data_IF_190613109919
#
_entry.id   IF_190613109919
#
_cell.length_a   1.000
_cell.length_b   1.000
_cell.length_c   1.000
_cell.angle_alpha   90.00
_cell.angle_beta   90.00
_cell.angle_gamma   90.00
#
_symmetry.space_group_name_H-M   'P 1'
#
loop_
_entity.id
_entity.type
_entity.pdbx_description
1 polymer ?
#
# COMPACT_ATOMS: atom_id res chain seq x y z
N UNK A 1 -11.92 -7.86 44.37
CA UNK A 1 -11.38 -7.20 43.68
C UNK A 1 -11.55 -8.58 42.37
N UNK A 2 -12.58 -7.70 41.21
CA UNK A 2 -12.57 -9.05 40.15
C UNK A 2 -10.84 -8.96 39.23
N UNK A 3 -10.80 -10.43 39.42
CA UNK A 3 -8.96 -10.17 38.21
C UNK A 3 -9.40 -9.89 37.61
N UNK A 4 -8.72 -9.17 36.59
CA UNK A 4 -8.49 -8.46 35.12
C UNK A 4 -8.19 -10.08 34.64
N UNK A 5 -8.58 -10.59 33.84
CA UNK A 5 -8.02 -11.68 32.31
C UNK A 5 -6.91 -11.48 32.47
N UNK A 6 -6.09 -12.32 32.68
CA UNK A 6 -4.37 -12.10 32.00
C UNK A 6 -4.31 -12.27 30.83
N UNK A 7 -3.77 -11.84 29.65
CA UNK A 7 -3.43 -11.99 28.53
C UNK A 7 -2.76 -13.30 28.21
N UNK A 8 -3.03 -14.51 28.14
CA UNK A 8 -2.19 -15.94 27.84
C UNK A 8 -0.71 -15.23 26.94
N UNK A 9 -0.35 -14.50 25.79
CA UNK A 9 0.23 -13.80 24.94
C UNK A 9 -0.37 -12.92 24.21
N UNK A 10 0.92 -11.90 24.04
CA UNK A 10 1.09 -10.30 23.88
C UNK A 10 2.40 -10.74 22.71
N UNK A 11 1.57 -10.24 21.58
CA UNK A 11 2.54 -9.93 20.52
C UNK A 11 2.33 -8.40 20.02
N UNK A 12 3.93 -7.84 19.58
CA UNK A 12 3.93 -6.78 18.53
C UNK A 12 4.43 -7.25 17.27
N UNK A 13 3.41 -6.79 16.00
CA UNK A 13 3.70 -6.85 14.83
C UNK A 13 4.08 -5.45 13.69
N UNK A 14 5.41 -5.02 13.35
CA UNK A 14 5.17 -4.10 12.45
C UNK A 14 4.42 -4.39 11.01
N UNK A 15 3.95 -3.56 10.62
CA UNK A 15 2.85 -3.83 9.26
C UNK A 15 3.34 -2.91 8.18
N UNK A 16 3.78 -3.76 7.57
CA UNK A 16 4.65 -2.87 6.20
C UNK A 16 3.89 -1.93 5.47
N UNK A 17 4.16 -1.04 4.71
CA UNK A 17 3.58 -0.18 3.20
C UNK A 17 4.02 -1.31 1.86
N UNK A 18 3.19 -0.40 0.86
CA UNK A 18 3.76 -0.83 -0.16
C UNK A 18 3.60 0.40 -1.21
N UNK A 19 4.45 0.15 -2.36
CA UNK A 19 4.72 1.51 -3.24
C UNK A 19 3.92 0.44 -5.01
N UNK A 20 3.93 1.00 -5.66
CA UNK A 20 3.73 0.69 -7.16
C UNK A 20 4.93 1.14 -8.20
N UNK A 21 5.29 0.03 -8.32
CA UNK A 21 7.16 0.44 -9.34
C UNK A 21 6.19 0.57 -10.93
N UNK A 22 5.46 -0.28 -11.02
CA UNK A 22 4.36 0.22 -11.98
C UNK A 22 3.13 0.05 -11.77
N UNK A 23 2.22 0.77 -12.73
CA UNK A 23 0.76 0.91 -12.65
C UNK A 23 0.01 1.29 -13.87
N UNK A 24 0.13 0.54 -14.82
CA UNK A 24 -0.96 -0.16 -15.78
C UNK A 24 -2.49 0.11 -16.03
N UNK A 25 -3.54 0.87 -15.94
CA UNK A 25 -4.58 0.54 -16.15
C UNK A 25 -5.06 0.12 -17.51
N UNK A 26 -5.70 -1.17 -17.59
CA UNK A 26 -6.42 -1.26 -18.73
C UNK A 26 -8.19 -1.20 -19.13
N UNK A 27 -8.50 -1.85 -19.93
CA UNK A 27 -10.46 -1.66 -20.11
C UNK A 27 -11.53 -2.09 -18.36
N UNK A 28 -12.24 -1.49 -18.55
CA UNK A 28 -13.22 -1.40 -17.34
C UNK A 28 -13.72 -2.69 -18.08
N UNK A 29 -14.38 -3.83 -16.80
CA UNK A 29 -14.53 -4.93 -17.11
C UNK A 29 -16.63 -4.36 -17.14
N UNK A 30 -17.41 -5.66 -17.95
CA UNK A 30 -18.50 -5.00 -17.32
C UNK A 30 -19.45 -5.14 -15.82
N UNK A 31 -18.52 -6.00 -15.24
CA UNK A 31 -18.62 -5.86 -13.45
C UNK A 31 -18.42 -4.35 -13.11
N UNK A 32 -17.81 -3.41 -13.82
CA UNK A 32 -17.25 -1.83 -13.48
C UNK A 32 -15.98 -1.79 -12.79
N UNK A 33 -15.03 -2.84 -12.77
CA UNK A 33 -13.76 -2.76 -12.25
C UNK A 33 -12.66 -2.92 -14.01
N UNK A 34 -11.52 -2.26 -13.15
CA UNK A 34 -10.81 -2.44 -14.69
C UNK A 34 -9.92 -3.02 -14.75
N UNK A 35 -9.24 -4.18 -15.45
CA UNK A 35 -7.93 -4.79 -15.68
C UNK A 35 -6.76 -4.10 -15.33
N UNK A 36 -5.47 -4.43 -14.33
CA UNK A 36 -4.24 -3.59 -14.48
C UNK A 36 -3.58 -5.02 -14.40
N UNK A 37 -2.12 -3.62 -14.30
CA UNK A 37 -0.74 -4.30 -14.73
C UNK A 37 -0.03 -3.80 -13.80
N UNK A 38 0.14 -4.10 -12.13
CA UNK A 38 0.98 -3.61 -11.61
C UNK A 38 2.36 -4.19 -10.83
N UNK A 39 3.30 -3.45 -10.74
CA UNK A 39 4.66 -4.31 -9.58
C UNK A 39 4.30 -3.59 -8.16
N UNK A 40 3.83 -4.09 -7.43
CA UNK A 40 3.79 -4.45 -6.21
C UNK A 40 5.18 -4.67 -5.56
N UNK A 41 5.62 -3.62 -4.71
CA UNK A 41 7.37 -3.55 -3.96
C UNK A 41 6.29 -2.72 -2.36
N UNK A 42 6.88 -4.18 -1.35
CA UNK A 42 6.42 -3.88 -0.13
C UNK A 42 7.72 -2.94 0.48
N UNK A 43 7.22 -1.84 1.68
CA UNK A 43 8.10 -1.57 1.98
C UNK A 43 8.11 -1.20 3.29
N UNK A 44 9.12 -1.32 4.37
CA UNK A 44 9.35 -1.22 5.34
C UNK A 44 9.16 0.15 6.32
N UNK A 45 9.00 1.23 5.80
CA UNK A 45 8.73 2.13 6.07
C UNK A 45 7.70 2.92 5.00
N UNK A 46 6.82 4.06 5.27
CA UNK A 46 6.52 3.56 6.90
C UNK A 46 5.44 2.47 7.30
N UNK A 47 5.75 1.68 8.79
CA UNK A 47 5.08 1.13 8.97
C UNK A 47 3.89 1.56 10.19
N UNK A 48 2.70 0.71 10.27
CA UNK A 48 1.94 0.58 11.19
C UNK A 48 2.31 -0.38 12.24
N UNK A 49 1.76 -0.65 13.70
CA UNK A 49 2.27 -0.96 14.45
C UNK A 49 0.87 -1.74 15.19
N UNK A 50 0.58 -3.32 15.09
CA UNK A 50 -0.14 -4.19 15.42
C UNK A 50 0.20 -4.65 17.19
N UNK A 51 -0.57 -4.34 17.93
CA UNK A 51 0.07 -4.70 19.42
C UNK A 51 -1.32 -6.08 19.67
N UNK A 52 -1.08 -7.03 19.98
CA UNK A 52 -2.42 -7.98 19.92
C UNK A 52 -1.98 -8.93 21.41
N UNK A 53 -3.32 -8.54 22.43
CA UNK A 53 -2.85 -9.30 23.68
C UNK A 53 -4.17 -10.08 23.38
N UNK A 54 -3.69 -11.69 23.33
CA UNK A 54 -4.61 -12.74 23.26
C UNK A 54 -4.97 -13.26 24.66
N UNK A 55 -6.29 -13.46 24.91
CA UNK A 55 -7.23 -14.21 26.13
C UNK A 55 -7.15 -15.43 25.87
N UNK A 56 -7.53 -16.82 26.76
CA UNK A 56 -7.91 -17.81 26.72
C UNK A 56 -9.38 -17.92 26.56
N UNK A 57 -9.64 -18.71 25.68
CA UNK A 57 -10.98 -19.31 25.52
C UNK A 57 -11.52 -18.08 24.21
N UNK A 58 -12.75 -18.60 23.76
CA UNK A 58 -13.23 -17.72 22.68
C UNK A 58 -14.27 -16.47 23.23
N UNK A 59 -13.66 -15.51 22.11
CA UNK A 59 -14.64 -13.97 22.76
C UNK A 59 -14.07 -13.24 21.03
N UNK A 60 -14.61 -12.17 21.93
CA UNK A 60 -14.57 -11.17 20.03
C UNK A 60 -13.13 -10.14 20.54
N UNK A 61 -13.00 -9.43 19.38
CA UNK A 61 -12.19 -8.70 19.19
C UNK A 61 -12.48 -6.87 20.19
N UNK A 62 -11.45 -6.77 20.76
CA UNK A 62 -11.66 -5.12 21.36
C UNK A 62 -10.64 -4.33 20.41
N UNK A 63 -10.65 -3.65 19.52
CA UNK A 63 -9.72 -2.67 18.53
C UNK A 63 -9.68 -1.39 19.30
N UNK A 64 -8.57 -0.74 19.63
CA UNK A 64 -8.15 0.48 19.48
C UNK A 64 -6.99 0.92 18.78
N UNK A 65 -7.12 2.65 18.20
CA UNK A 65 -6.40 2.55 17.18
C UNK A 65 -6.11 4.06 17.49
N UNK A 66 -4.83 4.71 17.17
CA UNK A 66 -4.43 5.76 17.29
C UNK A 66 -5.13 7.19 16.47
N UNK A 67 -6.01 6.63 15.64
CA UNK A 67 -6.43 7.44 14.74
C UNK A 67 -8.11 7.13 14.85
N UNK A 68 -8.83 7.58 15.62
CA UNK A 68 -10.20 7.71 16.51
C UNK A 68 -10.80 7.59 15.29
N UNK A 69 -10.75 7.90 14.14
CA UNK A 69 -11.64 7.70 13.10
C UNK A 69 -11.82 6.53 12.15
N UNK A 70 -10.89 5.61 12.83
CA UNK A 70 -10.99 3.99 12.12
C UNK A 70 -10.87 3.01 13.35
N UNK A 71 -10.88 3.79 14.31
CA UNK A 71 -11.56 2.84 15.77
C UNK A 71 -13.40 2.43 15.90
N UNK A 72 -13.33 1.80 14.47
CA UNK A 72 -15.06 1.21 14.25
C UNK A 72 -15.13 -0.27 13.81
N UNK A 73 -16.05 -0.82 14.19
CA UNK A 73 -16.48 -1.99 13.56
C UNK A 73 -15.84 -2.22 12.04
N UNK A 74 -16.17 -1.21 11.04
CA UNK A 74 -15.72 -1.25 9.46
C UNK A 74 -14.46 -1.37 9.44
N UNK A 75 -13.38 -1.05 10.39
CA UNK A 75 -11.65 -0.90 10.24
C UNK A 75 -11.10 -2.42 10.07
N UNK A 76 -10.62 -2.56 8.60
CA UNK A 76 -10.06 -3.96 7.90
C UNK A 76 -9.54 -5.03 9.46
N UNK A 77 -9.04 -4.76 10.00
CA UNK A 77 -8.26 -5.38 10.78
C UNK A 77 -9.84 -5.89 11.52
N UNK A 78 -11.11 -5.77 11.97
CA UNK A 78 -11.98 -5.87 12.87
C UNK A 78 -12.51 -7.01 11.73
N UNK A 79 -13.06 -6.43 10.39
CA UNK A 79 -12.77 -7.51 9.73
C UNK A 79 -12.69 -8.21 9.36
N UNK A 80 -11.23 -8.15 9.10
CA UNK A 80 -10.54 -9.70 8.98
C UNK A 80 -10.62 -10.98 10.10
N UNK A 81 -10.68 -10.39 11.15
CA UNK A 81 -10.94 -11.01 12.68
C UNK A 81 -12.21 -11.38 12.33
N UNK A 82 -13.33 -10.79 12.36
CA UNK A 82 -14.64 -11.44 12.07
C UNK A 82 -14.95 -12.49 10.84
N UNK A 83 -14.16 -12.11 9.64
CA UNK A 83 -14.16 -12.87 8.51
C UNK A 83 -13.20 -14.58 8.44
N UNK A 84 -12.18 -14.15 9.29
CA UNK A 84 -11.42 -15.63 9.71
C UNK A 84 -12.42 -16.51 11.16
N UNK A 85 -13.03 -15.53 11.49
CA UNK A 85 -13.88 -16.79 12.66
C UNK A 85 -14.96 -17.08 12.17
N UNK A 86 -16.03 -16.35 11.17
CA UNK A 86 -16.83 -17.14 10.41
C UNK A 86 -16.31 -18.22 9.96
N UNK A 87 -15.40 -18.17 9.25
CA UNK A 87 -14.99 -19.08 8.17
C UNK A 87 -14.36 -20.59 8.43
N UNK A 88 -13.98 -20.47 9.87
CA UNK A 88 -13.35 -21.34 10.39
C UNK A 88 -13.62 -21.69 12.08
N UNK A 89 -14.92 -21.11 12.66
CA UNK A 89 -15.03 -21.00 13.87
C UNK A 89 -13.59 -20.58 15.00
N UNK A 90 -12.63 -20.39 14.71
CA UNK A 90 -11.76 -20.00 15.50
C UNK A 90 -11.94 -18.26 16.22
N UNK A 91 -12.23 -18.37 16.88
CA UNK A 91 -12.53 -16.33 17.31
C UNK A 91 -11.60 -16.42 18.82
N UNK A 92 -10.48 -16.27 19.29
CA UNK A 92 -10.12 -15.91 20.22
C UNK A 92 -10.24 -14.70 21.18
N UNK A 93 -10.55 -14.22 21.82
CA UNK A 93 -10.63 -13.37 22.96
C UNK A 93 -9.36 -12.33 22.32
N UNK A 94 -9.45 -11.09 21.91
CA UNK A 94 -8.43 -10.11 21.70
C UNK A 94 -8.39 -8.86 22.06
N UNK A 95 -7.74 -8.40 22.44
CA UNK A 95 -7.11 -6.80 22.57
C UNK A 95 -6.57 -6.46 21.63
N UNK A 96 -6.91 -5.31 20.65
CA UNK A 96 -6.16 -5.08 19.66
C UNK A 96 -5.67 -3.85 19.58
N UNK A 97 -4.33 -2.91 19.61
CA UNK A 97 -4.03 -1.89 19.58
C UNK A 97 -2.98 -1.43 18.35
N UNK A 98 -4.11 -0.59 17.90
CA UNK A 98 -3.27 -0.31 16.33
C UNK A 98 -2.72 1.23 16.31
N UNK A 99 -1.22 1.06 16.37
CA UNK A 99 -1.10 2.83 16.13
C UNK A 99 -0.34 2.86 14.57
N UNK A 100 -1.23 3.68 14.16
CA UNK A 100 -1.10 4.66 12.20
C UNK A 100 0.21 5.42 12.41
N UNK A 101 0.75 4.81 11.14
CA UNK A 101 2.03 6.16 11.07
C UNK A 101 1.90 5.73 9.02
N UNK A 102 1.14 4.77 8.83
CA UNK A 102 1.21 4.79 7.42
C UNK A 102 -0.40 5.80 7.46
N UNK A 103 -0.22 7.15 6.27
CA UNK A 103 -1.12 8.08 6.05
C UNK A 103 -2.41 7.31 5.17
N UNK A 104 -3.24 7.52 5.78
CA UNK A 104 -4.51 7.04 5.01
C UNK A 104 -4.34 7.75 3.95
N UNK A 105 -5.40 6.70 3.09
CA UNK A 105 -5.49 7.30 1.45
C UNK A 105 -4.45 7.61 0.73
N UNK A 106 -3.24 7.84 1.14
CA UNK A 106 -1.74 7.87 0.65
C UNK A 106 -1.26 6.94 -0.20
N UNK A 107 -2.40 5.96 -0.79
CA UNK A 107 -1.61 4.93 -1.72
C UNK A 107 -1.34 4.26 -1.47
N UNK A 108 -0.37 3.72 -0.19
CA UNK A 108 0.47 2.96 0.37
C UNK A 108 -0.22 1.49 0.71
N UNK A 109 -1.58 1.67 0.93
CA UNK A 109 -2.17 0.10 1.42
C UNK A 109 -1.92 -0.62 2.71
N UNK A 110 -1.58 0.69 3.54
CA UNK A 110 -2.02 0.39 5.02
C UNK A 110 -3.09 -0.58 5.63
N UNK A 111 -4.39 -0.10 5.55
CA UNK A 111 -5.00 -0.91 6.12
C UNK A 111 -5.66 -1.51 5.29
N UNK A 112 -5.19 -2.58 3.97
CA UNK A 112 -5.04 -3.92 3.42
C UNK A 112 -3.80 -4.42 4.22
N UNK A 113 -2.87 -3.82 4.68
CA UNK A 113 -1.59 -4.90 5.33
C UNK A 113 -2.15 -4.94 6.65
N UNK A 114 -2.71 -4.30 7.38
CA UNK A 114 -2.96 -4.47 8.54
C UNK A 114 -4.01 -5.80 9.16
N UNK A 115 -5.13 -5.88 8.09
CA UNK A 115 -5.96 -6.97 7.70
C UNK A 115 -5.01 -7.78 7.49
N UNK A 116 -4.41 -8.42 6.69
CA UNK A 116 -3.32 -9.21 6.43
C UNK A 116 -2.38 -9.88 7.27
N UNK A 117 -1.78 -8.71 8.24
CA UNK A 117 -1.28 -8.92 9.45
C UNK A 117 -1.81 -9.72 10.50
N UNK A 118 -3.30 -9.29 10.42
CA UNK A 118 -4.62 -10.06 11.05
C UNK A 118 -4.53 -11.42 11.17
N UNK A 119 -5.26 -11.46 9.70
CA UNK A 119 -5.31 -12.66 9.30
C UNK A 119 -4.21 -14.10 9.59
N UNK A 120 -2.83 -13.60 8.97
CA UNK A 120 -1.58 -14.53 9.30
C UNK A 120 -1.58 -15.15 10.76
N UNK A 121 -1.72 -13.70 11.63
CA UNK A 121 -1.53 -13.39 13.24
C UNK A 121 -2.86 -15.04 13.69
N UNK A 122 -4.13 -15.20 13.41
CA UNK A 122 -5.06 -16.11 13.29
C UNK A 122 -4.75 -17.33 13.17
N UNK A 123 -4.88 -17.12 11.26
CA UNK A 123 -4.28 -18.43 10.77
C UNK A 123 -3.18 -19.38 11.76
N UNK A 124 -1.95 -18.20 12.09
CA UNK A 124 -0.92 -19.34 12.91
C UNK A 124 -0.84 -19.71 14.22
N UNK A 125 -1.88 -19.36 14.32
CA UNK A 125 -2.69 -19.97 16.24
C UNK A 125 -3.80 -20.48 15.98
N UNK A 126 -4.65 -20.92 14.62
CA UNK A 126 -5.95 -22.04 14.48
C UNK A 126 -5.32 -23.29 14.55
N UNK A 127 -4.40 -23.87 14.96
CA UNK A 127 -4.17 -25.28 14.89
C UNK A 127 -4.91 -26.16 13.47
N UNK A 128 -6.02 -26.99 13.75
CA UNK A 128 -6.24 -27.60 13.02
C UNK A 128 -7.81 -26.56 12.16
N UNK A 129 -7.54 -25.89 12.74
CA UNK A 129 -8.64 -24.54 12.37
C UNK A 129 -8.04 -23.84 11.11
N UNK A 130 -6.58 -23.89 11.07
CA UNK A 130 -5.51 -22.72 10.08
C UNK A 130 -6.05 -23.47 8.58
N UNK A 131 -6.35 -21.86 8.24
CA UNK A 131 -6.99 -22.22 6.29
C UNK A 131 -5.52 -22.47 5.42
N UNK A 132 -5.41 -23.29 4.45
CA UNK A 132 -4.75 -23.10 3.85
C UNK A 132 -4.27 -21.74 2.93
N UNK A 133 -3.14 -21.73 2.34
CA UNK A 133 -2.72 -20.49 1.71
C UNK A 133 -4.25 -20.32 0.90
N UNK A 134 -4.24 -21.29 -0.26
CA UNK A 134 -5.53 -20.54 -1.12
C UNK A 134 -6.57 -20.15 -0.53
N UNK A 135 -7.16 -20.63 0.26
CA UNK A 135 -8.10 -20.47 1.24
C UNK A 135 -8.02 -19.17 1.90
N UNK A 136 -6.84 -19.05 2.70
CA UNK A 136 -6.88 -17.65 3.12
C UNK A 136 -6.53 -16.70 2.37
N UNK A 137 -5.76 -16.69 1.01
CA UNK A 137 -5.77 -16.04 -0.05
C UNK A 137 -6.97 -15.17 -0.93
N UNK A 138 -7.69 -16.62 -0.98
CA UNK A 138 -9.58 -16.18 -1.35
C UNK A 138 -10.44 -15.13 -0.29
N UNK A 139 -10.23 -16.07 0.86
CA UNK A 139 -11.38 -14.95 2.12
C UNK A 139 -10.27 -13.43 2.28
N UNK A 140 -9.11 -13.37 2.01
CA UNK A 140 -8.53 -11.89 2.23
C UNK A 140 -8.98 -11.21 0.79
N UNK A 141 -9.17 -11.51 -0.19
CA UNK A 141 -9.74 -11.32 -1.51
C UNK A 141 -11.62 -10.40 -1.06
N UNK A 142 -12.06 -11.42 -0.47
CA UNK A 142 -13.71 -10.90 0.17
C UNK A 142 -13.26 -9.26 0.63
N UNK A 143 -12.58 -9.35 1.54
CA UNK A 143 -12.12 -8.20 2.21
C UNK A 143 -11.42 -6.70 1.48
N UNK A 144 -10.32 -7.13 0.44
CA UNK A 144 -9.92 -6.34 -0.42
C UNK A 144 -8.90 -6.46 -1.53
N UNK A 145 -8.72 -6.06 -2.54
CA UNK A 145 -7.53 -6.66 -3.29
C UNK A 145 -6.52 -6.64 -3.55
N UNK A 146 -5.83 -6.09 -2.34
CA UNK A 146 -4.50 -5.64 -1.77
C UNK A 146 -4.24 -6.79 -1.15
N UNK A 147 -5.03 -7.21 0.04
CA UNK A 147 -4.75 -8.15 1.39
C UNK A 147 -3.90 -9.15 0.80
N UNK A 148 -4.39 -10.27 -0.52
CA UNK A 148 -3.24 -10.92 -0.81
C UNK A 148 -1.91 -11.19 -0.72
N UNK A 149 -1.59 -9.53 -1.77
CA UNK A 149 -0.49 -9.31 -1.92
C UNK A 149 0.55 -8.98 -0.57
N UNK A 150 0.00 -8.60 0.55
CA UNK A 150 0.51 -8.59 1.76
C UNK A 150 0.58 -9.53 2.63
N UNK A 151 -0.07 -11.09 2.53
CA UNK A 151 -0.24 -11.57 2.60
C UNK A 151 1.06 -12.59 2.24
N UNK A 152 1.53 -12.43 0.53
CA UNK A 152 2.56 -12.84 -0.08
C UNK A 152 3.48 -12.25 0.64
N UNK A 153 3.59 -11.16 1.16
CA UNK A 153 4.80 -10.57 1.80
C UNK A 153 6.21 -9.94 0.88
N UNK A 154 6.34 -10.23 -0.46
CA UNK A 154 7.24 -10.01 -1.17
C UNK A 154 7.51 -9.32 -2.67
N UNK A 155 8.01 -8.65 -3.17
CA UNK A 155 7.76 -8.44 -4.40
C UNK A 155 7.01 -8.76 -5.41
N UNK A 156 6.09 -8.48 -6.50
CA UNK A 156 5.20 -9.10 -7.20
C UNK A 156 4.14 -8.97 -8.05
N UNK A 157 4.30 -8.87 -9.54
CA UNK A 157 3.15 -8.79 -10.11
C UNK A 157 1.64 -8.73 -9.81
N UNK A 158 1.03 -8.00 -9.51
CA UNK A 158 -0.05 -8.29 -10.16
C UNK A 158 -0.73 -7.94 -11.14
N UNK A 159 -2.14 -8.98 -12.09
CA UNK A 159 -2.98 -8.46 -13.01
C UNK A 159 -4.16 -8.71 -12.51
N UNK A 160 -5.04 -8.60 -13.30
CA UNK A 160 -6.37 -8.24 -13.41
C UNK A 160 -6.96 -7.34 -12.35
N UNK A 161 -8.11 -7.67 -11.71
CA UNK A 161 -8.50 -6.76 -10.35
C UNK A 161 -7.31 -6.33 -9.80
N UNK A 162 -6.35 -6.80 -9.94
CA UNK A 162 -4.78 -6.95 -8.56
C UNK A 162 -5.06 -8.72 -7.49
N UNK A 163 -5.70 -9.85 -8.04
CA UNK A 163 -5.82 -10.84 -7.59
C UNK A 163 -4.87 -11.73 -7.83
N UNK A 164 -4.65 -11.47 -9.11
CA UNK A 164 -3.52 -12.94 -9.52
C UNK A 164 -1.81 -11.93 -9.48
N UNK A 165 -1.21 -12.78 -8.54
CA UNK A 165 0.06 -12.37 -8.11
C UNK A 165 1.05 -13.52 -8.61
N UNK A 166 1.99 -12.78 -8.85
CA UNK A 166 3.66 -14.14 -9.21
C UNK A 166 4.74 -13.23 -8.56
N UNK A 167 5.29 -13.63 -7.45
CA UNK A 167 6.33 -12.94 -6.83
C UNK A 167 7.46 -12.49 -8.20
N UNK A 168 8.39 -11.88 -8.08
CA UNK A 168 8.94 -10.99 -9.47
C UNK A 168 10.12 -10.56 -8.68
N UNK A 169 11.54 -10.71 -8.93
CA UNK A 169 12.59 -10.11 -8.10
C UNK A 169 12.49 -8.36 -9.12
N UNK A 170 12.68 -6.99 -8.66
CA UNK A 170 12.86 -5.84 -9.26
C UNK A 170 14.08 -5.75 -9.58
N UNK A 171 15.57 -6.04 -8.76
CA UNK A 171 16.63 -5.91 -8.95
C UNK A 171 16.71 -4.70 -8.31
N UNK A 172 16.63 -4.31 -6.91
CA UNK A 172 16.18 -3.35 -6.23
C UNK A 172 17.26 -3.58 -4.74
N UNK A 173 17.62 -4.58 -4.89
CA UNK A 173 18.76 -5.19 -3.87
C UNK A 173 19.94 -3.70 -3.49
N UNK A 174 19.87 -3.30 -1.86
CA UNK A 174 20.28 -2.17 -1.77
C UNK A 174 20.24 -1.29 -2.16
N UNK A 175 19.43 -0.62 -2.81
CA UNK A 175 18.91 0.72 -2.98
C UNK A 175 17.89 1.30 -1.88
N UNK A 176 17.21 2.56 -1.64
CA UNK A 176 16.77 2.85 -1.49
C UNK A 176 15.41 4.04 -1.53
N UNK A 177 13.99 3.51 -1.06
CA UNK A 177 12.96 4.41 -1.35
C UNK A 177 12.90 5.04 -0.35
N UNK A 178 12.85 6.65 -1.35
CA UNK A 178 11.78 8.08 -0.36
C UNK A 178 10.95 8.30 -0.59
N UNK A 179 9.95 8.36 0.30
CA UNK A 179 8.38 7.98 0.34
C UNK A 179 7.98 9.48 0.85
N UNK A 180 7.24 10.45 0.11
CA UNK A 180 6.66 11.75 0.35
C UNK A 180 5.26 11.44 0.31
N UNK A 181 4.66 12.29 1.41
CA UNK A 181 3.09 11.88 1.88
C UNK A 181 2.53 13.01 1.77
N UNK A 182 2.09 14.49 0.62
CA UNK A 182 1.26 15.15 1.20
C UNK A 182 0.04 14.94 1.76
N UNK A 183 -0.91 16.08 2.74
CA UNK A 183 -1.80 16.27 3.09
C UNK A 183 -2.75 16.11 2.04
N UNK A 184 -2.64 16.25 0.60
CA UNK A 184 -3.35 16.20 -0.41
C UNK A 184 -4.44 14.49 -0.30
N UNK A 185 -5.54 14.73 -0.26
CA UNK A 185 -6.22 13.38 -0.52
C UNK A 185 -7.14 12.82 -1.82
N UNK A 186 -6.40 12.12 -2.46
CA UNK A 186 -7.12 11.82 -3.61
C UNK A 186 -8.27 10.20 -3.34
N UNK A 187 -9.16 10.68 -4.06
CA UNK A 187 -10.32 9.61 -3.57
C UNK A 187 -9.94 8.70 -4.92
N UNK A 188 -9.82 6.96 -4.62
CA UNK A 188 -9.78 6.03 -5.78
C UNK A 188 -10.73 6.72 -6.90
N UNK A 189 -12.15 6.37 -6.33
CA UNK A 189 -13.25 6.57 -7.50
C UNK A 189 -13.27 7.50 -8.13
N UNK A 190 -12.54 9.38 -7.48
CA UNK A 190 -12.49 9.93 -8.29
C UNK A 190 -11.27 9.92 -9.82
N UNK A 191 -10.23 9.08 -9.25
CA UNK A 191 -9.13 8.81 -10.20
C UNK A 191 -9.47 7.94 -10.99
N UNK A 192 -10.30 6.98 -10.54
CA UNK A 192 -10.73 6.09 -12.36
C UNK A 192 -11.67 6.55 -13.10
N UNK A 193 -12.49 7.43 -12.16
CA UNK A 193 -13.44 8.17 -13.18
C UNK A 193 -12.72 8.96 -14.30
N UNK A 194 -11.85 10.12 -13.54
CA UNK A 194 -11.31 10.98 -13.84
C UNK A 194 -9.94 10.02 -15.21
N UNK A 195 -9.21 8.95 -14.89
CA UNK A 195 -8.77 8.72 -15.86
C UNK A 195 -9.50 7.91 -17.03
N UNK A 196 -10.94 6.97 -16.78
CA UNK A 196 -12.06 7.13 -18.22
C UNK A 196 -12.22 8.20 -19.00
N UNK A 197 -12.64 9.24 -18.15
CA UNK A 197 -12.73 10.16 -18.81
C UNK A 197 -11.99 11.28 -19.59
N UNK A 198 -10.38 10.80 -19.49
CA UNK A 198 -9.30 11.49 -20.35
C UNK A 198 -9.23 10.59 -21.13
N UNK A 199 -9.60 9.07 -21.16
CA UNK A 199 -9.95 8.00 -22.21
C UNK A 199 -10.90 8.51 -23.82
N UNK A 200 -11.81 9.19 -22.45
CA UNK A 200 -13.28 9.21 -23.74
C UNK A 200 -12.72 10.18 -24.62
N UNK A 201 -11.98 11.27 -24.44
CA UNK A 201 -11.82 12.56 -25.51
C UNK A 201 -10.81 12.23 -26.27
N UNK A 202 -11.18 12.31 -27.56
CA UNK A 202 -9.96 11.94 -28.60
C UNK A 202 -8.93 12.56 -28.35
N UNK A 203 -6.94 12.15 -27.74
CA UNK A 203 -6.16 12.94 -27.98
C UNK A 203 -5.76 13.77 -28.39
N UNK A 204 -5.86 15.26 -27.95
CA UNK A 204 -5.00 16.04 -28.93
C UNK A 204 -4.11 16.30 -29.70
N UNK A 205 -3.34 15.72 -30.58
CA UNK A 205 -2.05 15.96 -30.57
C UNK A 205 -1.08 16.35 -30.13
N UNK A 206 -0.41 16.29 -29.73
CA UNK A 206 0.71 17.21 -28.48
C UNK A 206 -0.06 17.34 -26.75
N UNK A 207 -0.57 17.04 -26.67
CA UNK A 207 -1.10 16.75 -25.13
C UNK A 207 -0.01 16.10 -24.17
N UNK A 208 1.14 16.01 -24.59
CA UNK A 208 2.49 15.37 -24.36
C UNK A 208 2.33 15.77 -22.71
N UNK A 209 2.26 14.29 -21.87
CA UNK A 209 2.30 13.82 -20.49
C UNK A 209 3.27 14.72 -19.92
N UNK A 210 2.95 15.62 -18.26
CA UNK A 210 3.81 16.02 -17.92
C UNK A 210 5.36 15.33 -17.89
N UNK A 211 4.35 13.82 -17.85
CA UNK A 211 5.31 13.02 -17.23
C UNK A 211 6.67 12.32 -18.51
N UNK A 212 7.12 13.05 -19.72
CA UNK A 212 7.67 12.90 -21.03
C UNK A 212 8.51 14.12 -20.82
N UNK A 213 8.27 15.36 -19.84
CA UNK A 213 9.53 16.40 -20.03
C UNK A 213 10.64 15.22 -19.47
N UNK A 214 11.25 14.29 -20.04
CA UNK A 214 12.70 14.03 -19.29
C UNK A 214 13.15 14.53 -20.81
N UNK A 215 14.49 15.55 -20.26
CA UNK A 215 15.34 15.47 -21.32
C UNK A 215 15.80 14.41 -22.17
N UNK A 216 15.53 14.70 -23.47
CA UNK A 216 15.33 13.68 -24.89
C UNK A 216 16.82 12.61 -24.92
N UNK A 217 17.67 13.19 -23.79
CA UNK A 217 18.64 12.14 -23.30
C UNK A 217 18.63 11.37 -22.84
N UNK A 218 18.06 11.13 -21.51
CA UNK A 218 17.73 10.32 -20.23
C UNK A 218 16.09 9.00 -20.54
N UNK A 219 17.38 7.93 -20.94
CA UNK A 219 16.60 6.62 -20.98
C UNK A 219 15.48 6.59 -19.95
N UNK A 220 14.34 6.32 -20.22
CA UNK A 220 13.05 6.19 -19.03
C UNK A 220 14.29 4.92 -17.48
N UNK A 221 13.83 5.13 -16.66
CA UNK A 221 14.14 4.47 -15.53
C UNK A 221 13.38 3.82 -15.66
N UNK A 222 14.07 2.08 -16.21
CA UNK A 222 13.30 0.89 -16.54
C UNK A 222 13.80 0.03 -14.46
N UNK A 223 12.53 -0.68 -14.25
CA UNK A 223 12.96 -1.60 -13.51
C UNK A 223 12.09 -2.85 -13.90
N UNK A 224 12.75 -4.05 -13.77
CA UNK A 224 12.81 -5.64 -14.97
C UNK A 224 12.65 -4.92 -15.97
N UNK A 225 13.17 -4.57 -16.85
CA UNK A 225 13.49 -4.22 -17.93
C UNK A 225 11.54 -3.55 -18.61
N UNK A 226 11.05 -2.85 -17.96
CA UNK A 226 9.80 -2.51 -17.91
C UNK A 226 9.65 -0.64 -17.13
N UNK A 227 9.45 0.17 -17.80
CA UNK A 227 9.69 1.69 -17.52
C UNK A 227 8.71 1.70 -16.48
N UNK A 228 9.52 2.75 -15.17
CA UNK A 228 8.43 3.14 -13.83
C UNK A 228 7.28 3.64 -14.75
N UNK A 229 6.05 3.28 -14.80
CA UNK A 229 4.82 4.72 -14.75
C UNK A 229 3.40 3.97 -14.02
N UNK A 230 2.95 4.94 -14.10
CA UNK A 230 1.40 5.24 -13.07
C UNK A 230 0.37 6.06 -13.88
N UNK A 231 -0.34 5.12 -14.46
CA UNK A 231 -1.43 5.86 -15.48
C UNK A 231 -2.42 7.05 -15.15
N UNK A 232 -2.65 6.87 -13.60
CA UNK A 232 -2.97 8.43 -13.27
C UNK A 232 -2.06 9.07 -12.59
N UNK A 233 -0.76 9.50 -12.57
CA UNK A 233 0.18 10.69 -12.54
C UNK A 233 -0.68 11.75 -13.81
N UNK A 234 -1.23 11.51 -14.68
CA UNK A 234 -2.08 12.32 -16.13
C UNK A 234 -2.90 13.19 -15.52
N UNK A 235 -3.87 12.49 -14.64
CA UNK A 235 -4.87 13.56 -14.12
C UNK A 235 -4.88 13.61 -12.28
N UNK A 236 -4.11 12.75 -11.86
CA UNK A 236 -4.02 13.23 -10.37
C UNK A 236 -2.87 14.55 -10.17
N UNK A 237 -1.68 14.83 -11.10
CA UNK A 237 -1.05 15.94 -11.38
C UNK A 237 -1.67 16.98 -11.90
N UNK A 238 -2.60 16.74 -12.95
CA UNK A 238 -3.43 17.50 -13.61
C UNK A 238 -4.23 18.46 -12.41
N UNK A 239 -4.95 18.07 -11.84
CA UNK A 239 -5.73 18.14 -10.45
C UNK A 239 -4.88 18.59 -8.82
N UNK A 240 -3.71 17.87 -8.73
CA UNK A 240 -2.91 18.09 -7.95
C UNK A 240 -1.80 18.59 -8.19
N UNK A 241 -1.52 19.65 -8.79
CA UNK A 241 0.01 19.73 -9.57
C UNK A 241 1.12 19.83 -8.17
N UNK A 242 1.24 20.13 -7.18
CA UNK A 242 2.14 20.01 -6.24
C UNK A 242 2.52 18.10 -5.87
N UNK A 243 1.49 17.49 -6.30
CA UNK A 243 2.07 16.07 -5.99
C UNK A 243 3.37 15.92 -7.40
N UNK A 244 3.17 16.95 -8.62
CA UNK A 244 3.99 16.53 -9.88
C UNK A 244 5.29 17.74 -9.38
N UNK A 245 5.58 18.51 -8.83
CA UNK A 245 6.30 19.19 -8.14
C UNK A 245 7.39 18.06 -7.07
N UNK A 246 6.72 17.37 -6.19
CA UNK A 246 6.87 16.31 -5.46
C UNK A 246 8.23 15.29 -6.58
N UNK A 247 7.53 14.95 -6.80
CA UNK A 247 8.09 14.32 -8.13
C UNK A 247 9.21 14.97 -8.84
N UNK A 248 9.23 16.17 -9.25
CA UNK A 248 9.94 16.93 -9.80
C UNK A 248 11.11 16.86 -8.77
N UNK A 249 10.89 17.26 -7.83
CA UNK A 249 11.76 17.53 -6.87
C UNK A 249 12.75 16.57 -5.81
N UNK A 250 11.72 14.99 -5.97
CA UNK A 250 12.73 14.05 -6.05
C UNK A 250 14.20 13.51 -7.07
N UNK A 251 13.31 13.62 -8.06
CA UNK A 251 14.24 13.58 -9.49
C UNK A 251 15.65 14.56 -9.78
N UNK A 252 15.49 16.08 -8.84
CA UNK A 252 16.53 17.10 -8.84
C UNK A 252 17.31 16.74 -7.54
N UNK A 253 17.14 16.02 -7.01
CA UNK A 253 18.09 15.54 -5.64
C UNK A 253 18.02 13.97 -6.03
N UNK A 254 18.39 13.77 -6.89
CA UNK A 254 19.39 12.52 -7.35
C UNK A 254 18.28 11.08 -7.23
N UNK A 255 16.71 11.21 -7.27
CA UNK A 255 16.64 9.89 -7.46
C UNK A 255 16.37 9.35 -9.03
N UNK A 256 16.44 8.23 -9.12
CA UNK A 256 16.76 7.81 -10.61
C UNK A 256 15.63 7.79 -11.09
N UNK A 257 14.37 7.14 -10.44
CA UNK A 257 12.80 6.98 -10.83
C UNK A 257 12.04 7.35 -9.92
N UNK A 258 10.93 8.54 -9.97
CA UNK A 258 9.95 8.65 -9.27
C UNK A 258 8.71 8.84 -10.23
N UNK A 259 7.69 8.05 -9.00
CA UNK A 259 6.36 7.65 -9.45
C UNK A 259 5.44 8.14 -8.30
N UNK A 260 4.25 8.31 -8.72
CA UNK A 260 2.73 8.72 -7.45
C UNK A 260 2.55 6.94 -7.19
N UNK A 261 2.17 7.08 -5.87
CA UNK A 261 1.80 5.66 -5.52
C UNK A 261 0.52 5.08 -5.34
N UNK A 262 -0.22 4.28 -6.15
CA UNK A 262 -1.29 3.91 -6.78
C UNK A 262 -2.12 4.94 -6.86
N UNK A 263 -3.51 4.90 -6.40
CA UNK A 263 -4.66 6.37 -6.70
C UNK A 263 -3.88 7.15 -5.67
N UNK A 264 -3.69 7.20 -4.97
CA UNK A 264 -3.49 8.56 -3.67
C UNK A 264 -2.62 9.31 -3.97
N UNK A 265 -1.62 10.08 -2.86
CA UNK A 265 -1.17 11.37 -2.66
C UNK A 265 0.52 10.72 -2.55
N UNK A 266 0.69 9.90 -2.02
CA UNK A 266 2.05 9.58 -2.16
C UNK A 266 2.93 9.70 -3.18
N UNK A 267 4.06 10.24 -3.09
CA UNK A 267 5.11 9.98 -4.42
C UNK A 267 5.98 9.52 -3.76
N UNK A 268 6.70 8.60 -4.51
CA UNK A 268 8.11 7.86 -4.26
C UNK A 268 9.08 8.11 -4.93
N UNK A 269 10.66 8.04 -4.60
CA UNK A 269 11.65 8.08 -5.39
C UNK A 269 12.64 7.20 -5.37
N UNK A 270 13.08 6.45 -6.31
CA UNK A 270 14.21 5.05 -6.02
C UNK A 270 15.85 6.02 -6.42
N UNK A 271 16.67 5.66 -5.45
CA UNK A 271 18.14 6.18 -5.11
C UNK A 271 19.14 5.03 -4.96
N UNK A 272 20.20 5.20 -5.39
CA UNK A 272 21.04 3.78 -5.65
C UNK A 272 21.81 3.95 -4.44
N UNK A 273 22.04 5.00 -3.81
CA UNK A 273 22.89 5.33 -2.50
C UNK A 273 22.35 5.69 -1.58
N UNK A 274 22.40 4.83 -0.37
CA UNK A 274 21.75 5.90 0.94
C UNK A 274 21.81 7.05 1.29
N UNK A 275 23.27 7.47 1.37
CA UNK A 275 23.62 8.69 1.26
C UNK A 275 22.64 9.80 0.42
N UNK A 276 22.91 9.90 -0.80
CA UNK A 276 21.63 10.58 -1.69
C UNK A 276 20.41 10.44 -1.08
N UNK A 277 19.96 9.66 -0.67
CA UNK A 277 18.72 9.29 -0.67
C UNK A 277 18.08 9.76 1.39
N UNK A 278 19.50 9.74 1.99
CA UNK A 278 19.25 10.39 3.43
C UNK A 278 19.05 12.36 2.98
N UNK A 279 20.26 12.41 2.37
CA UNK A 279 19.91 13.77 1.61
C UNK A 279 18.70 14.22 1.12
N UNK A 280 18.08 13.35 -0.01
CA UNK A 280 16.93 13.91 -0.14
C UNK A 280 15.65 13.36 0.79
N UNK A 281 15.68 12.71 1.66
CA UNK A 281 14.78 12.75 2.68
C UNK A 281 14.86 14.22 3.26
N UNK A 282 15.98 14.87 4.19
CA UNK A 282 16.43 15.68 4.70
C UNK A 282 15.55 17.21 4.15
N UNK A 283 15.89 17.36 2.70
CA UNK A 283 15.81 18.53 2.31
C UNK A 283 13.88 18.47 1.67
N UNK A 284 12.99 17.15 2.07
CA UNK A 284 11.89 17.38 2.16
C UNK A 284 11.11 17.63 3.28
N UNK A 285 11.51 16.87 4.06
CA UNK A 285 11.18 17.21 5.69
C UNK A 285 11.06 18.20 6.12
N UNK A 286 12.00 19.25 5.60
CA UNK A 286 12.02 20.79 5.88
C UNK A 286 10.79 21.29 5.45
N UNK A 287 10.43 20.74 4.37
CA UNK A 287 9.14 21.57 3.35
C UNK A 287 7.36 21.17 3.79
N UNK A 288 7.27 20.31 5.12
CA UNK A 288 5.84 20.58 5.32
C UNK A 288 5.60 19.28 5.08
N UNK A 289 5.64 18.23 4.30
CA UNK A 289 5.03 17.13 3.98
C UNK A 289 5.55 16.08 4.95
N UNK A 290 5.70 14.92 5.50
CA UNK A 290 6.08 13.63 6.16
C UNK A 290 6.93 13.30 4.94
N UNK A 291 8.10 12.49 5.04
CA UNK A 291 8.77 11.90 4.11
C UNK A 291 9.39 10.81 5.08
N UNK A 292 9.48 9.82 4.31
CA UNK A 292 10.14 8.39 5.07
C UNK A 292 11.56 7.47 4.24
N UNK A 293 12.22 6.91 4.76
CA UNK A 293 13.35 6.43 3.68
C UNK A 293 13.11 5.00 4.27
N UNK A 294 12.92 4.34 3.18
CA UNK A 294 12.87 2.76 3.33
C UNK A 294 13.78 2.11 2.29
N UNK A 295 15.02 1.44 3.44
CA UNK A 295 15.53 0.25 2.14
C UNK A 295 15.19 -0.59 1.29
N UNK A 296 15.77 -0.99 0.58
CA UNK A 296 15.35 -2.07 -0.37
C UNK A 296 16.10 -3.10 -0.43
#
# INVERSE_FOLDING_TARGET
MASFPCPIEETLLPVPCKVNLRLAVGARRPNGYHDIDTFFLPLPEPADVLRLRRFDGPGDIDLQCSDPELETDDNLVVRAYRAYAAATGYAPRLEVHLAKHIPHGAGLGGGSSDAAVMLRYLNDRADEAALSPVDLAALALTLGADIPFFLLGVPAVATGVGETLIPADPGLAGWCAVVVCPEARVKTAWAYAALDASRALPQKPGANLLTTAFDANKRAFCVTGAPMRNDFESVVFAAHPELGRVKERLLALGAAGALLSGTGSAVFGLFRKRQTATLALAMLTGSGPRAYLAPL
#
